data_IF_703009850088
#
_entry.id   IF_703009850088
#
_cell.length_a   1.000
_cell.length_b   1.000
_cell.length_c   1.000
_cell.angle_alpha   90.00
_cell.angle_beta   90.00
_cell.angle_gamma   90.00
#
_symmetry.space_group_name_H-M   'P 1'
#
loop_
_entity.id
_entity.type
_entity.pdbx_description
1 polymer ?
#
# COMPACT_ATOMS: atom_id res chain seq x y z
N UNK A 1 -1.85 -43.12 -4.01
CA UNK A 1 -2.59 -43.21 -4.92
C UNK A 1 -2.63 -41.96 -5.63
N UNK A 2 -1.92 -42.62 -6.80
CA UNK A 2 -1.53 -41.68 -8.16
C UNK A 2 -1.32 -42.60 -9.42
N UNK A 3 -2.68 -43.74 -9.22
CA UNK A 3 -2.56 -44.32 -10.45
C UNK A 3 -4.16 -43.54 -11.68
N UNK A 4 -5.09 -43.46 -10.61
CA UNK A 4 -5.79 -42.39 -11.42
C UNK A 4 -6.07 -41.28 -12.18
N UNK A 5 -5.21 -40.36 -11.16
CA UNK A 5 -4.75 -39.05 -11.46
C UNK A 5 -3.83 -39.05 -13.05
N UNK A 6 -3.25 -40.35 -12.90
CA UNK A 6 -2.59 -40.50 -14.48
C UNK A 6 -3.50 -40.95 -15.37
N UNK A 7 -4.03 -41.68 -15.23
CA UNK A 7 -4.83 -42.38 -15.95
C UNK A 7 -5.63 -41.48 -17.22
N UNK A 8 -5.87 -39.26 -16.42
CA UNK A 8 -6.63 -38.73 -17.45
C UNK A 8 -5.97 -37.59 -17.79
N UNK A 9 -4.59 -37.96 -17.91
CA UNK A 9 -3.44 -36.32 -18.17
C UNK A 9 -3.26 -36.99 -19.29
N UNK A 10 -3.09 -38.64 -19.82
CA UNK A 10 -2.16 -39.08 -20.93
C UNK A 10 -3.69 -38.83 -21.72
N UNK A 11 -4.96 -39.26 -21.71
CA UNK A 11 -6.26 -39.11 -22.30
C UNK A 11 -6.63 -37.80 -22.73
N UNK A 12 -5.88 -36.42 -22.19
CA UNK A 12 -6.13 -35.32 -22.81
C UNK A 12 -5.38 -34.95 -24.22
N UNK A 13 -5.89 -34.22 -24.78
CA UNK A 13 -5.22 -33.22 -26.37
C UNK A 13 -3.66 -32.99 -25.96
N UNK A 14 -3.10 -32.77 -26.54
CA UNK A 14 -1.62 -32.33 -26.09
C UNK A 14 -1.73 -30.69 -25.31
N UNK A 15 -2.51 -30.24 -26.37
CA UNK A 15 -3.51 -28.85 -26.13
C UNK A 15 -3.37 -28.37 -24.48
N UNK A 16 -4.33 -29.18 -24.49
CA UNK A 16 -5.23 -29.22 -23.07
C UNK A 16 -3.93 -29.83 -21.82
N UNK A 17 -3.45 -30.70 -22.16
CA UNK A 17 -2.34 -31.04 -21.42
C UNK A 17 -1.34 -29.75 -20.89
N UNK A 18 -0.87 -28.82 -22.03
CA UNK A 18 0.03 -27.48 -22.32
C UNK A 18 -0.92 -26.30 -21.18
N UNK A 19 -2.20 -26.60 -21.32
CA UNK A 19 -3.05 -25.30 -20.70
C UNK A 19 -2.58 -25.42 -19.28
N UNK A 20 -3.12 -26.99 -18.93
CA UNK A 20 -3.10 -27.76 -17.22
C UNK A 20 -1.91 -26.98 -16.57
N UNK A 21 -0.39 -27.05 -17.76
CA UNK A 21 0.80 -27.10 -17.22
C UNK A 21 0.93 -25.67 -16.92
N UNK A 22 0.76 -24.28 -17.99
CA UNK A 22 0.75 -23.29 -17.55
C UNK A 22 0.04 -22.63 -16.27
N UNK A 23 -1.18 -23.55 -16.07
CA UNK A 23 -2.10 -23.28 -14.57
C UNK A 23 -1.34 -23.51 -13.45
N UNK A 24 -0.48 -24.65 -13.56
CA UNK A 24 0.38 -24.96 -12.25
C UNK A 24 1.57 -24.20 -12.21
N UNK A 25 2.25 -23.35 -12.64
CA UNK A 25 2.89 -22.11 -13.16
C UNK A 25 2.63 -20.85 -12.59
N UNK A 26 1.53 -20.49 -13.21
CA UNK A 26 0.26 -19.26 -12.60
C UNK A 26 -0.07 -19.32 -11.16
N UNK A 27 -0.10 -20.62 -10.68
CA UNK A 27 -0.35 -21.05 -9.00
C UNK A 27 1.02 -20.85 -8.39
N UNK A 28 2.06 -21.65 -8.79
CA UNK A 28 3.52 -21.34 -8.13
C UNK A 28 4.36 -20.12 -7.24
N UNK A 29 3.79 -18.92 -8.73
CA UNK A 29 3.67 -17.78 -8.30
C UNK A 29 2.73 -16.66 -7.36
N UNK A 30 1.29 -17.76 -6.92
CA UNK A 30 0.12 -17.09 -6.54
C UNK A 30 1.36 -17.40 -4.40
N UNK A 31 2.07 -18.11 -4.48
CA UNK A 31 2.83 -18.00 -3.09
C UNK A 31 4.50 -17.53 -3.64
N UNK A 32 4.65 -16.49 -3.93
CA UNK A 32 5.77 -15.50 -4.20
C UNK A 32 6.19 -15.05 -2.76
N UNK A 33 7.54 -15.86 -2.10
CA UNK A 33 7.56 -15.49 -0.96
C UNK A 33 8.90 -14.26 -0.74
N UNK A 34 8.17 -13.14 -1.15
CA UNK A 34 9.24 -12.02 -1.29
C UNK A 34 8.73 -11.38 0.38
N UNK A 35 9.90 -11.26 1.06
CA UNK A 35 10.11 -10.77 2.46
C UNK A 35 9.33 -9.16 2.75
N UNK A 36 8.69 -8.62 1.18
CA UNK A 36 8.16 -7.26 1.19
C UNK A 36 6.50 -7.55 1.48
N UNK A 37 6.16 -9.26 1.09
CA UNK A 37 4.71 -9.08 0.76
C UNK A 37 4.22 -9.22 1.82
N UNK A 38 3.22 -8.78 2.26
CA UNK A 38 2.13 -8.53 3.32
C UNK A 38 1.35 -9.73 3.03
N UNK A 39 1.45 -10.81 4.44
CA UNK A 39 0.95 -12.22 4.30
C UNK A 39 -0.44 -12.01 4.90
N UNK A 40 -1.31 -12.73 4.82
CA UNK A 40 -2.76 -13.09 5.30
C UNK A 40 -2.59 -13.92 6.39
N UNK A 41 -3.62 -13.34 7.50
CA UNK A 41 -3.92 -14.06 8.45
C UNK A 41 -4.60 -15.06 8.99
N UNK A 42 -4.70 -15.74 9.70
CA UNK A 42 -5.51 -16.73 9.89
C UNK A 42 -7.21 -17.01 9.74
N UNK A 43 -7.65 -17.76 8.98
CA UNK A 43 -8.92 -17.80 8.39
C UNK A 43 -10.16 -17.05 10.14
N UNK A 44 -9.64 -17.71 10.69
CA UNK A 44 -10.18 -17.52 11.91
C UNK A 44 -10.51 -16.12 12.57
N UNK A 45 -9.40 -15.20 12.48
CA UNK A 45 -9.17 -13.35 12.25
C UNK A 45 -10.23 -13.23 11.19
N UNK A 46 -9.89 -13.60 10.15
CA UNK A 46 -11.03 -12.42 8.72
C UNK A 46 -12.80 -13.26 8.90
N UNK A 47 -12.89 -14.14 9.58
CA UNK A 47 -14.37 -14.20 10.03
C UNK A 47 -14.77 -13.40 11.22
N UNK A 48 -13.91 -12.82 11.86
CA UNK A 48 -14.47 -12.09 13.12
C UNK A 48 -14.81 -10.59 12.43
N UNK A 49 -15.99 -9.80 13.63
CA UNK A 49 -16.41 -9.17 13.05
C UNK A 49 -15.38 -7.90 14.32
N UNK A 50 -15.32 -6.75 13.78
CA UNK A 50 -14.83 -5.59 14.67
C UNK A 50 -15.35 -4.49 14.21
N UNK A 51 -15.34 -3.72 15.48
CA UNK A 51 -15.89 -2.26 15.73
C UNK A 51 -15.20 -0.97 15.70
N UNK A 52 -14.21 -0.97 15.99
CA UNK A 52 -13.32 -0.06 16.44
C UNK A 52 -11.63 -0.89 15.92
N UNK A 53 -10.61 -0.34 15.20
CA UNK A 53 -9.55 -0.35 15.03
C UNK A 53 -8.82 1.07 15.60
N UNK A 54 -7.44 0.66 15.92
CA UNK A 54 -6.72 1.68 16.23
C UNK A 54 -5.01 1.68 16.35
N UNK A 55 -4.72 2.72 15.42
CA UNK A 55 -3.48 2.66 15.13
C UNK A 55 -2.58 3.41 16.23
N UNK A 56 -1.55 2.50 16.78
CA UNK A 56 -0.76 3.28 17.82
C UNK A 56 0.85 3.20 16.99
N UNK A 57 1.70 4.32 17.44
CA UNK A 57 3.09 4.51 17.11
C UNK A 57 3.49 3.41 18.91
N UNK A 58 4.35 2.63 19.15
CA UNK A 58 5.17 2.14 20.28
C UNK A 58 6.36 2.30 20.08
N UNK A 59 6.71 3.50 21.10
CA UNK A 59 8.06 3.69 21.34
C UNK A 59 9.52 2.91 20.86
N UNK A 60 10.03 2.72 19.97
CA UNK A 60 11.23 2.01 19.44
C UNK A 60 11.17 0.52 19.40
N UNK A 61 9.34 0.55 18.85
CA UNK A 61 9.21 -1.11 18.69
C UNK A 61 8.12 -0.62 16.91
N UNK A 62 8.17 0.14 16.29
CA UNK A 62 7.15 0.13 15.67
C UNK A 62 5.86 0.77 15.58
N UNK A 63 4.64 0.01 14.54
CA UNK A 63 3.66 0.15 14.68
C UNK A 63 2.97 -0.78 15.00
N UNK A 64 1.56 -0.70 15.36
CA UNK A 64 0.94 -1.60 15.54
C UNK A 64 -0.64 -1.48 15.62
N UNK A 65 -1.28 -1.98 15.09
CA UNK A 65 -3.29 -2.03 15.20
C UNK A 65 -3.29 -3.09 16.44
N UNK A 66 -4.46 -2.14 17.16
CA UNK A 66 -5.09 -3.12 17.89
C UNK A 66 -6.51 -3.13 17.29
N UNK A 67 -7.91 -3.76 17.85
CA UNK A 67 -8.87 -3.92 17.72
C UNK A 67 -9.93 -4.01 18.46
N UNK A 68 -11.73 -3.99 18.33
CA UNK A 68 -12.09 -4.39 19.61
C UNK A 68 -13.21 -5.26 18.48
N UNK A 69 -13.31 -6.35 19.07
CA UNK A 69 -14.56 -7.06 18.08
C UNK A 69 -15.57 -7.03 19.17
N UNK A 70 -16.79 -7.27 17.89
CA UNK A 70 -18.53 -6.76 17.66
C UNK A 70 -18.83 -7.66 19.27
N UNK A 71 -18.20 -9.01 20.04
CA UNK A 71 -19.16 -9.51 20.74
C UNK A 71 -18.36 -8.95 22.57
N UNK A 72 -17.70 -7.80 22.36
CA UNK A 72 -17.50 -6.95 23.90
C UNK A 72 -16.07 -7.58 24.39
N UNK A 73 -15.05 -8.90 23.25
CA UNK A 73 -14.01 -9.08 23.87
C UNK A 73 -13.37 -7.72 23.89
N UNK A 74 -12.38 -7.63 24.97
CA UNK A 74 -11.15 -6.97 25.38
C UNK A 74 -10.41 -6.53 24.11
N UNK A 75 -10.55 -5.18 24.01
CA UNK A 75 -9.13 -4.83 22.83
C UNK A 75 -7.63 -5.37 23.04
N UNK A 76 -7.57 -6.21 21.89
CA UNK A 76 -6.22 -6.85 21.60
C UNK A 76 -5.46 -6.46 20.54
N UNK A 77 -3.98 -6.52 20.79
CA UNK A 77 -3.57 -6.46 19.45
C UNK A 77 -3.12 -7.46 18.28
N UNK A 78 -3.53 -6.89 17.32
CA UNK A 78 -3.81 -8.02 16.13
C UNK A 78 -2.25 -7.94 14.87
N UNK A 79 -1.80 -7.42 15.03
CA UNK A 79 -0.80 -6.85 14.24
C UNK A 79 0.32 -5.88 14.55
N UNK A 80 1.68 -6.26 14.22
CA UNK A 80 2.60 -5.02 14.38
C UNK A 80 3.58 -4.99 13.08
N UNK A 81 3.92 -3.75 12.59
CA UNK A 81 5.41 -4.19 11.72
C UNK A 81 5.69 -2.32 12.35
N UNK A 82 7.10 -2.68 11.50
CA UNK A 82 7.64 -1.51 11.53
C UNK A 82 7.19 -0.31 11.16
N UNK A 83 6.55 -0.20 10.24
CA UNK A 83 5.73 0.81 9.83
C UNK A 83 4.39 1.27 9.92
N UNK A 84 3.95 2.61 9.56
CA UNK A 84 2.39 2.35 9.40
C UNK A 84 1.63 1.97 8.16
N UNK A 85 2.16 1.98 7.36
CA UNK A 85 1.52 1.53 6.05
C UNK A 85 1.37 -0.01 5.61
N UNK A 86 2.37 -0.89 6.42
CA UNK A 86 3.00 -1.86 7.03
C UNK A 86 1.23 -2.89 7.75
N UNK A 87 0.34 -2.38 8.88
CA UNK A 87 -0.09 -2.36 9.67
C UNK A 87 -1.34 -1.84 8.90
N UNK A 88 -1.34 -1.05 8.11
CA UNK A 88 -2.50 -0.84 7.59
C UNK A 88 -2.66 -1.79 6.07
N UNK A 89 -1.79 -1.88 5.40
CA UNK A 89 -1.43 -3.01 4.43
C UNK A 89 -1.82 -4.78 4.98
N UNK A 90 -1.31 -4.51 5.89
CA UNK A 90 -2.02 -6.24 6.48
C UNK A 90 -3.46 -6.01 7.14
N UNK A 91 -3.77 -4.87 7.33
CA UNK A 91 -5.59 -4.42 7.43
C UNK A 91 -6.24 -5.05 6.41
N UNK A 92 -5.88 -4.23 5.37
CA UNK A 92 -6.30 -4.33 3.44
C UNK A 92 -6.20 -5.80 2.97
N UNK A 93 -5.16 -6.39 3.14
CA UNK A 93 -4.69 -7.56 2.89
C UNK A 93 -5.90 -8.53 3.24
N UNK A 94 -6.38 -8.59 4.34
CA UNK A 94 -6.90 -9.28 5.35
C UNK A 94 -8.71 -9.13 5.70
N UNK A 95 -8.71 -7.83 4.46
CA UNK A 95 -10.33 -6.99 4.61
C UNK A 95 -11.15 -7.07 6.24
N UNK A 96 -10.12 -6.61 6.90
CA UNK A 96 -10.57 -6.85 7.97
C UNK A 96 -11.73 -5.44 8.51
N UNK A 97 -11.61 -4.07 7.72
CA UNK A 97 -11.87 -3.24 8.40
C UNK A 97 -12.88 -2.57 7.05
N UNK A 98 -14.52 -2.63 7.56
CA UNK A 98 -15.52 -1.73 6.96
C UNK A 98 -15.63 -0.41 7.51
N UNK A 99 -16.08 0.79 6.64
CA UNK A 99 -16.17 1.77 7.31
C UNK A 99 -17.44 2.38 7.78
N UNK A 100 -18.39 1.25 7.46
CA UNK A 100 -20.05 1.66 7.54
C UNK A 100 -20.10 0.73 8.92
N UNK A 101 -19.29 -0.10 9.56
CA UNK A 101 -19.11 -1.14 10.30
C UNK A 101 -18.49 -0.54 11.75
N UNK A 102 -16.89 -0.34 11.38
CA UNK A 102 -15.81 -0.22 12.23
C UNK A 102 -15.08 1.53 12.12
N UNK A 103 -14.93 1.79 13.01
CA UNK A 103 -13.90 3.07 13.10
C UNK A 103 -12.79 2.61 12.96
N UNK A 104 -11.60 3.64 12.38
CA UNK A 104 -10.34 3.52 12.33
C UNK A 104 -9.87 4.87 13.02
N UNK A 105 -9.13 4.65 13.81
CA UNK A 105 -8.02 5.58 14.50
C UNK A 105 -6.59 5.55 14.35
N UNK A 106 -6.10 6.81 14.90
CA UNK A 106 -4.38 6.91 15.15
C UNK A 106 -4.43 7.61 16.15
N UNK A 107 -3.43 7.25 17.07
CA UNK A 107 -2.85 7.52 18.04
C UNK A 107 -1.61 8.14 18.06
N UNK A 108 -1.75 9.13 17.57
CA UNK A 108 -0.34 10.08 17.33
C UNK A 108 -0.62 11.46 17.01
N UNK A 109 0.47 12.21 17.83
CA UNK A 109 0.23 14.07 17.83
C UNK A 109 0.30 14.33 16.06
N UNK A 110 0.82 13.41 15.31
CA UNK A 110 0.95 14.32 13.94
C UNK A 110 -0.62 13.99 12.80
N UNK A 111 -0.63 14.70 11.92
CA UNK A 111 -1.81 14.72 11.69
C UNK A 111 -1.24 14.34 9.91
N UNK A 112 -2.57 13.73 9.36
CA UNK A 112 -2.38 12.81 8.04
C UNK A 112 -2.32 13.58 7.16
N UNK A 113 -2.06 14.08 6.43
CA UNK A 113 -2.07 15.43 5.12
C UNK A 113 -2.11 14.41 3.37
N UNK A 114 -2.61 14.78 2.40
CA UNK A 114 -3.00 14.57 1.58
C UNK A 114 -2.51 15.70 0.42
N UNK A 115 -3.19 15.91 -0.57
CA UNK A 115 -2.98 17.19 -1.34
C UNK A 115 -3.67 18.78 -0.64
N UNK A 116 -4.08 18.47 -0.24
CA UNK A 116 -5.05 19.79 0.42
C UNK A 116 -4.12 19.68 1.99
N UNK A 117 -4.50 21.49 2.19
CA UNK A 117 -3.93 21.71 3.71
C UNK A 117 -4.46 21.38 4.92
N UNK A 118 -5.72 20.98 4.81
CA UNK A 118 -6.89 20.32 6.07
C UNK A 118 -6.42 19.03 5.93
N UNK A 119 -6.35 18.16 7.38
CA UNK A 119 -5.79 17.29 7.80
C UNK A 119 -7.69 16.22 7.63
N UNK A 120 -6.83 15.14 6.65
CA UNK A 120 -7.46 13.93 6.52
C UNK A 120 -7.63 12.82 7.45
N UNK A 121 -8.86 11.86 7.61
CA UNK A 121 -9.19 10.50 8.47
C UNK A 121 -8.02 9.54 8.46
N UNK A 122 -7.87 8.89 9.05
CA UNK A 122 -6.59 7.73 9.06
C UNK A 122 -7.39 6.48 7.85
N UNK A 123 -8.92 6.67 7.79
CA UNK A 123 -9.49 5.26 6.70
C UNK A 123 -9.28 5.79 5.46
N UNK A 124 -9.08 7.39 5.34
CA UNK A 124 -8.48 7.49 3.72
C UNK A 124 -7.53 7.07 3.07
N UNK A 125 -6.54 6.61 4.26
CA UNK A 125 -5.46 5.46 3.84
C UNK A 125 -5.93 4.24 3.00
N UNK A 126 -6.69 3.71 4.06
CA UNK A 126 -7.55 2.40 3.89
C UNK A 126 -8.40 2.50 2.82
N UNK A 127 -9.27 3.13 2.58
CA UNK A 127 -9.77 3.31 1.36
C UNK A 127 -9.36 3.68 0.03
N UNK A 128 -7.99 4.15 0.06
CA UNK A 128 -7.23 4.64 -1.25
C UNK A 128 -6.85 3.26 -1.76
N UNK A 129 -6.56 2.45 -1.51
CA UNK A 129 -6.39 0.84 -1.22
C UNK A 129 -6.85 0.19 -2.08
N UNK A 130 -8.36 0.82 -1.95
CA UNK A 130 -9.51 -0.54 -2.29
C UNK A 130 -9.71 -0.23 -4.22
N UNK A 131 -10.52 -1.20 -4.70
CA UNK A 131 -10.29 -3.10 -4.16
C UNK A 131 -9.14 -3.07 -4.14
N UNK A 132 -8.52 -4.13 -3.07
CA UNK A 132 -7.43 -4.57 -2.77
C UNK A 132 -7.30 -5.83 -3.94
N UNK A 133 -8.44 -6.90 -3.97
CA UNK A 133 -8.30 -7.72 -4.54
C UNK A 133 -8.95 -7.36 -5.72
N UNK A 134 -8.27 -8.50 -6.89
CA UNK A 134 -8.89 -8.35 -8.39
C UNK A 134 -10.82 -8.70 -8.54
N UNK A 135 -11.56 -8.11 -9.61
CA UNK A 135 -12.98 -8.00 -9.25
C UNK A 135 -13.61 -9.65 -10.36
N UNK A 136 -12.38 -10.01 -11.03
CA UNK A 136 -12.37 -11.24 -11.76
C UNK A 136 -11.01 -12.15 -11.89
N UNK A 137 -11.45 -13.35 -12.19
CA UNK A 137 -10.47 -14.03 -12.13
C UNK A 137 -9.51 -14.19 -13.81
N UNK A 138 -9.88 -13.28 -14.39
CA UNK A 138 -8.94 -13.07 -15.45
C UNK A 138 -7.92 -12.67 -15.50
N UNK A 139 -7.72 -11.45 -14.45
CA UNK A 139 -6.17 -10.95 -14.18
C UNK A 139 -5.07 -12.04 -14.17
N UNK A 140 -5.01 -13.14 -13.40
CA UNK A 140 -4.23 -14.99 -13.16
C UNK A 140 -3.93 -14.96 -14.76
N UNK A 141 -4.46 -14.26 -15.77
CA UNK A 141 -4.40 -15.04 -16.99
C UNK A 141 -2.66 -14.48 -17.70
N UNK A 142 -2.54 -13.47 -17.08
CA UNK A 142 -1.53 -12.31 -17.34
C UNK A 142 -0.06 -12.29 -15.98
N UNK A 143 0.80 -11.84 -16.74
CA UNK A 143 1.75 -11.19 -15.37
C UNK A 143 1.41 -10.33 -14.60
N UNK A 144 1.44 -10.08 -13.05
CA UNK A 144 1.22 -9.13 -12.35
C UNK A 144 1.77 -7.73 -12.46
N UNK A 145 1.18 -6.87 -12.26
CA UNK A 145 1.42 -5.15 -12.60
C UNK A 145 1.56 -4.57 -11.82
N UNK A 146 2.30 -3.63 -11.01
CA UNK A 146 1.84 -2.52 -10.28
C UNK A 146 0.57 -1.71 -10.77
N UNK A 147 -0.45 -1.42 -9.66
CA UNK A 147 -1.84 -1.26 -10.05
C UNK A 147 -1.73 0.27 -9.61
N UNK A 148 -1.33 0.16 -7.76
CA UNK A 148 -1.18 1.35 -7.06
C UNK A 148 -0.08 1.54 -6.52
N UNK A 149 0.15 2.49 -6.06
CA UNK A 149 1.68 2.16 -5.20
C UNK A 149 1.43 3.85 -4.34
N UNK A 150 1.00 3.40 -2.48
CA UNK A 150 0.67 4.89 -1.51
C UNK A 150 2.49 4.81 -1.04
N UNK A 151 2.61 6.63 -1.12
CA UNK A 151 3.67 6.81 -0.70
C UNK A 151 3.10 7.50 0.12
N UNK A 152 3.61 7.59 1.25
CA UNK A 152 3.46 7.77 2.42
C UNK A 152 4.87 8.87 3.21
N UNK A 153 4.63 10.14 3.13
CA UNK A 153 5.97 10.33 3.55
C UNK A 153 5.82 11.15 5.54
N UNK A 154 7.22 10.44 6.36
CA UNK A 154 7.08 10.72 7.40
C UNK A 154 7.99 10.95 8.47
N UNK A 155 7.75 11.04 9.88
CA UNK A 155 9.15 11.60 10.47
C UNK A 155 9.34 12.72 10.22
N UNK A 156 8.43 14.13 10.20
CA UNK A 156 8.96 15.08 9.59
C UNK A 156 9.26 16.15 11.31
N UNK A 157 10.43 16.64 11.02
CA UNK A 157 10.94 17.89 11.84
C UNK A 157 10.94 18.97 11.00
N UNK A 158 10.89 20.29 12.19
CA UNK A 158 10.86 21.30 11.28
C UNK A 158 12.37 21.96 10.90
N UNK A 159 13.26 21.33 11.57
CA UNK A 159 14.80 21.42 11.28
C UNK A 159 14.81 21.00 10.04
N UNK A 160 14.86 19.69 9.97
CA UNK A 160 14.90 18.29 8.87
C UNK A 160 14.00 18.05 7.88
N UNK A 161 13.09 18.57 8.07
CA UNK A 161 11.81 17.42 7.00
C UNK A 161 11.60 16.83 7.39
N UNK A 162 10.96 15.81 6.21
CA UNK A 162 10.52 14.53 6.16
C UNK A 162 12.23 13.75 6.23
N UNK A 163 12.44 12.47 7.58
CA UNK A 163 13.81 11.50 7.18
C UNK A 163 13.05 10.54 7.25
N UNK A 164 11.73 9.58 6.79
CA UNK A 164 11.43 8.62 6.36
C UNK A 164 10.17 8.14 5.32
N UNK A 165 10.69 7.85 4.39
CA UNK A 165 9.25 7.06 3.32
C UNK A 165 8.61 6.07 3.71
N UNK A 166 7.78 5.92 3.42
CA UNK A 166 6.93 4.08 3.60
C UNK A 166 6.12 4.03 2.00
N UNK A 167 6.53 3.16 1.33
CA UNK A 167 5.93 2.06 0.54
C UNK A 167 4.17 1.43 0.22
N UNK A 168 3.24 1.43 -0.17
CA UNK A 168 2.55 0.31 0.08
C UNK A 168 2.44 0.18 -1.65
N UNK A 169 2.42 -0.96 -2.20
CA UNK A 169 2.44 -1.56 -3.63
C UNK A 169 1.22 -1.90 -3.52
N UNK A 170 0.39 -2.54 -4.62
CA UNK A 170 -0.54 -3.07 -4.62
C UNK A 170 -0.22 -3.42 -6.42
N UNK A 171 -0.23 -4.98 -6.57
CA UNK A 171 -0.32 -5.39 -7.76
C UNK A 171 -1.47 -6.07 -8.51
N UNK A 172 -1.77 -6.15 -9.90
CA UNK A 172 -3.15 -6.37 -10.78
C UNK A 172 -3.92 -8.04 -9.99
N UNK A 173 -3.27 -8.84 -9.53
CA UNK A 173 -3.18 -9.90 -8.98
C UNK A 173 -3.81 -9.90 -7.54
N UNK A 174 -3.76 -8.54 -6.87
CA UNK A 174 -4.09 -7.81 -5.42
C UNK A 174 -3.53 -8.59 -4.48
N UNK A 175 -2.06 -8.65 -4.27
CA UNK A 175 -0.45 -8.62 -3.30
C UNK A 175 -0.57 -7.53 -2.99
N UNK A 176 -0.15 -7.33 -1.60
CA UNK A 176 0.34 -6.15 -1.37
C UNK A 176 1.76 -6.09 -0.85
N UNK A 177 2.67 -5.64 -1.07
CA UNK A 177 4.07 -5.39 -0.88
C UNK A 177 4.20 -4.09 0.11
N UNK A 178 5.21 -4.03 1.09
CA UNK A 178 5.50 -3.07 1.44
C UNK A 178 6.93 -3.03 1.58
N UNK A 179 7.59 -1.73 1.34
CA UNK A 179 8.70 -1.13 1.61
C UNK A 179 8.73 0.50 2.19
N UNK A 180 10.30 0.27 2.95
CA UNK A 180 10.63 1.47 3.14
C UNK A 180 11.99 2.20 3.08
N UNK A 181 12.25 3.61 3.49
CA UNK A 181 13.49 3.99 2.84
C UNK A 181 13.63 5.11 4.18
N UNK A 182 14.98 5.18 4.57
CA UNK A 182 15.17 5.96 5.52
C UNK A 182 15.88 7.26 4.68
N UNK A 183 15.91 8.58 4.57
CA UNK A 183 16.57 9.83 3.76
C UNK A 183 17.34 10.50 4.86
N UNK A 184 18.49 10.43 3.99
CA UNK A 184 19.42 11.20 4.69
C UNK A 184 19.31 12.45 4.86
N UNK A 185 19.38 12.53 6.05
CA UNK A 185 18.95 14.10 6.79
C UNK A 185 20.21 15.01 6.98
N UNK A 186 21.62 14.77 6.50
CA UNK A 186 23.04 15.52 6.43
C UNK A 186 22.37 15.99 4.99
N UNK A 187 21.92 15.25 4.03
CA UNK A 187 21.76 16.08 2.22
C UNK A 187 20.55 17.18 2.56
N UNK A 188 20.84 17.68 1.01
CA UNK A 188 19.90 19.00 1.04
C UNK A 188 18.31 17.95 0.69
N UNK A 189 17.31 19.06 0.61
CA UNK A 189 16.20 18.81 0.68
C UNK A 189 15.83 17.87 -0.81
N UNK A 190 16.31 18.33 -1.77
CA UNK A 190 16.09 18.29 -2.86
C UNK A 190 16.99 16.73 -3.53
N UNK A 191 18.02 16.58 -3.04
CA UNK A 191 18.44 15.29 -3.39
C UNK A 191 17.29 14.14 -2.93
N UNK A 192 17.19 14.41 -1.41
CA UNK A 192 16.26 13.54 -0.91
C UNK A 192 14.71 13.21 -1.86
N UNK A 193 14.25 13.98 -1.96
CA UNK A 193 13.19 14.30 -2.95
C UNK A 193 12.91 13.33 -4.27
N UNK A 194 14.62 13.49 -4.86
CA UNK A 194 15.53 13.15 -5.85
C UNK A 194 15.49 11.55 -6.03
N UNK A 195 15.73 11.04 -4.46
CA UNK A 195 16.08 9.46 -3.97
C UNK A 195 14.79 9.08 -4.00
N UNK A 196 13.13 9.48 -3.54
CA UNK A 196 12.30 9.22 -3.39
C UNK A 196 11.79 9.12 -4.68
N UNK A 197 12.31 9.86 -5.87
CA UNK A 197 11.94 9.78 -7.44
C UNK A 197 12.01 8.52 -8.02
N UNK A 198 13.40 8.34 -7.59
CA UNK A 198 14.76 6.96 -8.41
C UNK A 198 13.53 5.88 -7.33
N UNK A 199 13.53 5.53 -6.27
CA UNK A 199 12.78 4.84 -5.62
C UNK A 199 11.16 4.53 -6.28
N UNK A 200 10.38 5.54 -6.19
CA UNK A 200 9.26 4.78 -6.82
C UNK A 200 9.55 4.72 -8.30
N UNK A 201 10.62 5.09 -8.97
CA UNK A 201 10.82 4.72 -10.49
C UNK A 201 10.97 3.00 -10.45
N UNK A 202 11.73 2.32 -9.39
CA UNK A 202 11.97 0.63 -9.16
C UNK A 202 10.63 -0.04 -9.37
N UNK A 203 9.29 0.83 -8.79
CA UNK A 203 8.39 -0.23 -9.53
C UNK A 203 7.56 -0.52 -11.03
N UNK A 204 8.83 -0.21 -12.20
CA UNK A 204 8.30 0.14 -13.53
C UNK A 204 7.67 -1.40 -13.96
N UNK A 205 6.72 -0.68 -15.14
CA UNK A 205 5.87 -1.86 -15.96
C UNK A 205 4.66 -1.04 -16.54
N UNK A 206 4.18 -0.84 -16.05
CA UNK A 206 2.73 -0.29 -16.15
C UNK A 206 2.15 1.57 -15.43
N UNK A 207 2.93 2.01 -14.80
CA UNK A 207 2.42 3.77 -14.27
C UNK A 207 1.42 3.38 -13.15
N UNK A 208 1.97 2.84 -12.17
CA UNK A 208 0.36 2.58 -10.70
C UNK A 208 0.31 4.05 -10.70
N UNK A 209 -1.05 3.98 -10.36
CA UNK A 209 -1.55 5.00 -9.22
C UNK A 209 -0.87 5.50 -8.26
N UNK A 210 -0.12 6.61 -8.06
CA UNK A 210 0.75 7.11 -6.96
C UNK A 210 0.16 7.78 -6.43
N UNK A 211 -0.03 7.41 -4.88
CA UNK A 211 -1.36 8.01 -3.94
C UNK A 211 -0.08 8.11 -2.70
N UNK A 212 -0.36 10.02 -2.63
CA UNK A 212 0.81 10.64 -1.91
C UNK A 212 0.24 11.05 -0.15
N UNK A 213 0.59 10.50 0.55
CA UNK A 213 0.07 11.68 2.00
C UNK A 213 0.97 11.83 2.61
N UNK A 214 0.89 12.49 3.71
CA UNK A 214 1.85 13.30 4.95
C UNK A 214 1.57 13.11 6.13
N UNK A 215 2.32 11.97 7.35
CA UNK A 215 2.34 12.56 8.36
C UNK A 215 3.22 13.25 8.84
N UNK A 216 2.55 13.99 9.13
CA UNK A 216 3.08 15.51 10.06
C UNK A 216 2.23 16.56 10.80
N UNK A 217 2.88 16.92 11.90
CA UNK A 217 2.81 18.07 12.47
C UNK A 217 1.94 19.54 11.47
N UNK A 218 2.47 19.27 10.51
CA UNK A 218 1.95 20.30 9.70
C UNK A 218 3.00 19.90 8.15
N UNK A 219 1.70 20.15 7.44
CA UNK A 219 1.57 19.90 6.00
C UNK A 219 2.99 21.02 5.66
N UNK A 220 3.67 19.77 4.88
CA UNK A 220 4.49 20.55 3.55
C UNK A 220 4.34 20.44 1.95
N UNK A 221 3.79 21.84 1.74
CA UNK A 221 3.24 21.98 0.43
C UNK A 221 4.46 21.69 -0.85
N UNK A 222 5.38 21.72 -0.80
CA UNK A 222 6.37 21.52 -1.74
C UNK A 222 7.17 20.25 -1.85
N UNK A 223 6.95 19.25 -0.55
CA UNK A 223 7.45 18.43 -1.03
C UNK A 223 7.03 17.22 -2.19
N UNK A 224 5.23 16.68 -2.26
CA UNK A 224 4.91 16.64 -3.16
C UNK A 224 5.20 17.03 -4.37
N UNK A 225 4.80 18.17 -4.36
CA UNK A 225 5.45 19.01 -5.98
C UNK A 225 7.01 18.77 -6.54
N UNK A 226 7.80 18.31 -5.62
CA UNK A 226 9.51 18.87 -5.63
C UNK A 226 9.38 16.90 -6.02
N UNK A 227 8.74 15.76 -5.63
CA UNK A 227 9.09 14.56 -5.88
C UNK A 227 8.15 14.33 -7.70
N UNK A 228 6.82 15.10 -7.55
CA UNK A 228 6.45 14.77 -9.09
C UNK A 228 6.99 15.31 -10.15
N UNK A 229 7.86 16.64 -9.56
CA UNK A 229 8.77 17.60 -11.08
C UNK A 229 9.97 16.61 -10.92
N UNK A 230 10.61 15.94 -10.05
CA UNK A 230 11.57 15.06 -10.35
C UNK A 230 11.20 13.51 -11.56
N UNK A 231 10.12 13.66 -10.51
CA UNK A 231 8.90 11.97 -12.05
C UNK A 231 8.76 12.51 -12.85
N UNK A 232 8.31 13.59 -13.69
CA UNK A 232 8.01 13.62 -14.93
C UNK A 232 9.16 14.43 -15.19
N UNK A 233 10.22 15.00 -15.08
CA UNK A 233 11.46 16.01 -15.96
C UNK A 233 12.23 14.51 -16.19
N UNK A 234 12.33 13.69 -15.27
CA UNK A 234 13.45 12.21 -15.66
C UNK A 234 13.05 11.21 -16.44
N UNK A 235 11.26 10.59 -15.65
CA UNK A 235 11.02 9.47 -16.25
C UNK A 235 9.56 9.62 -16.82
N UNK A 236 8.90 10.96 -17.89
CA UNK A 236 8.55 11.19 -18.77
C UNK A 236 6.98 10.74 -18.09
N UNK A 237 6.47 10.49 -17.10
CA UNK A 237 5.32 10.33 -16.15
C UNK A 237 4.59 11.64 -16.38
N UNK A 238 3.36 11.30 -16.57
CA UNK A 238 2.36 12.25 -16.93
C UNK A 238 2.55 13.49 -16.05
N UNK A 239 2.75 15.11 -16.34
CA UNK A 239 3.13 16.12 -16.02
C UNK A 239 2.17 16.33 -14.43
N UNK A 240 2.90 17.02 -13.20
CA UNK A 240 2.05 17.59 -12.79
C UNK A 240 0.92 18.87 -13.28
N UNK A 241 -0.15 18.98 -13.46
CA UNK A 241 -1.16 19.47 -13.99
C UNK A 241 -1.20 21.18 -13.12
N UNK A 242 -0.28 21.70 -14.33
CA UNK A 242 -0.16 23.32 -13.92
C UNK A 242 0.13 24.09 -12.55
N UNK A 243 1.34 24.79 -12.41
CA UNK A 243 1.76 25.22 -11.59
C UNK A 243 0.24 26.06 -10.85
N UNK A 244 0.93 26.46 -9.22
CA UNK A 244 -0.51 26.65 -8.63
C UNK A 244 -1.29 28.30 -8.74
N UNK A 245 -0.35 29.20 -9.19
CA UNK A 245 -0.85 30.22 -10.01
C UNK A 245 -1.65 30.34 -11.00
N UNK A 246 -1.87 29.26 -11.68
CA UNK A 246 -2.67 29.41 -13.31
C UNK A 246 -3.65 27.81 -12.72
N UNK A 247 -3.91 27.39 -11.69
CA UNK A 247 -5.01 26.19 -11.96
C UNK A 247 -6.11 26.75 -12.44
N UNK A 248 -7.26 26.37 -12.84
CA UNK A 248 -8.60 27.00 -12.77
C UNK A 248 -9.45 26.51 -11.96
N UNK A 249 -10.37 27.44 -11.16
CA UNK A 249 -11.05 27.73 -9.93
C UNK A 249 -11.92 26.66 -9.52
N UNK A 250 -11.97 25.37 -10.78
CA UNK A 250 -12.80 23.79 -10.50
C UNK A 250 -12.10 23.26 -9.58
N UNK A 251 -10.82 23.46 -9.32
CA UNK A 251 -9.66 22.39 -9.10
C UNK A 251 -9.35 22.67 -7.11
N UNK A 252 -10.48 23.90 -7.27
CA UNK A 252 -10.43 24.60 -5.70
C UNK A 252 -11.49 24.00 -4.47
N UNK A 253 -12.32 23.47 -4.83
CA UNK A 253 -13.67 22.49 -4.39
C UNK A 253 -13.32 21.65 -3.31
#
# INVERSE_FOLDING_TARGET
>A
MGQDSKANYRSLDPTEQRNLKILMQKTRERLNLSDRKIQGCSSFLARRSFDAFELEKNNGHGWQVKAQASDGDKERVLNRSKSLLGVLGWLAENRLYRRSKATLKMKVDDRLFESREAAVPPDTLYLALQPVKPINDDVFEFDAQWTKLMVLLTGHTPSQGFTRVEFLGINSWGELYEDEMSLDTGRPMAHRYRDIAEKINQYEGDRPQLLFYQLASRRDPDAVYQIKQWLCDRFMIAGPGIPKKKRPLLDKL
#
